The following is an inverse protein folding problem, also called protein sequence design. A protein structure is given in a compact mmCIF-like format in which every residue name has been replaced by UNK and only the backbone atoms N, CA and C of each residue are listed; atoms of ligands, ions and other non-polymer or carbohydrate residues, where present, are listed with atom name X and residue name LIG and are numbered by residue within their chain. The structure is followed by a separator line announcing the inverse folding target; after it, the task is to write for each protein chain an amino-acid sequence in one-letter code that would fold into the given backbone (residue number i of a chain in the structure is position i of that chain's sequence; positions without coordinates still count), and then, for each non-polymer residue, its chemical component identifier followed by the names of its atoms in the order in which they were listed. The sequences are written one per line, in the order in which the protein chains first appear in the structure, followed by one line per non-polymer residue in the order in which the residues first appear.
data_IF_469592478988
#
_entry.id   IF_469592478988
#
_cell.length_a   1.000
_cell.length_b   1.000
_cell.length_c   1.000
_cell.angle_alpha   90.00
_cell.angle_beta   90.00
_cell.angle_gamma   90.00
#
_symmetry.space_group_name_H-M   'P 1'
#
loop_
_entity.id
_entity.type
_entity.pdbx_description
1 polymer ?
#
# COMPACT_ATOMS: atom_id res chain seq x y z
N UNK A 1 11.76 -17.20 23.74
CA UNK A 1 12.03 -16.15 23.11
C UNK A 1 10.26 -15.46 23.81
N UNK A 2 9.60 -14.60 24.58
CA UNK A 2 8.38 -14.32 24.93
C UNK A 2 7.49 -13.38 23.46
N UNK A 3 6.56 -13.65 22.98
CA UNK A 3 5.77 -13.51 21.91
C UNK A 3 6.40 -12.10 21.35
N UNK A 4 6.61 -11.21 22.19
CA UNK A 4 6.70 -9.69 21.96
C UNK A 4 8.35 -9.47 21.59
N UNK A 5 8.82 -10.69 21.85
CA UNK A 5 10.28 -10.69 21.07
C UNK A 5 10.22 -11.06 19.79
N UNK A 6 9.29 -12.19 19.47
CA UNK A 6 9.37 -12.40 18.40
C UNK A 6 8.75 -11.72 16.79
N UNK A 7 7.80 -10.89 17.93
CA UNK A 7 7.38 -9.71 16.73
C UNK A 7 7.98 -8.70 16.54
N UNK A 8 9.11 -8.29 17.86
CA UNK A 8 10.08 -7.26 17.42
C UNK A 8 11.20 -7.55 16.44
N UNK A 9 11.52 -9.13 16.48
CA UNK A 9 12.67 -9.76 15.42
C UNK A 9 12.08 -9.91 14.09
N UNK A 10 10.43 -9.92 13.65
CA UNK A 10 10.18 -10.02 12.42
C UNK A 10 10.81 -9.10 11.49
N UNK A 11 11.86 -9.18 10.78
CA UNK A 11 12.40 -8.22 9.84
C UNK A 11 11.31 -7.48 8.71
N UNK A 12 9.96 -8.62 8.18
CA UNK A 12 9.54 -8.39 6.73
C UNK A 12 7.96 -7.48 8.11
N UNK A 13 7.65 -7.80 9.09
CA UNK A 13 7.06 -7.37 9.74
C UNK A 13 7.12 -5.22 9.65
N UNK A 14 8.73 -5.53 10.14
CA UNK A 14 8.94 -3.93 10.13
C UNK A 14 8.85 -3.06 9.05
N UNK A 15 9.50 -4.14 7.71
CA UNK A 15 9.29 -3.65 6.54
C UNK A 15 7.83 -3.26 6.19
N UNK A 16 6.78 -3.58 6.43
CA UNK A 16 5.24 -3.82 6.11
C UNK A 16 5.18 -2.33 7.15
N UNK A 17 5.89 -2.18 8.39
CA UNK A 17 4.94 -0.94 9.00
C UNK A 17 6.15 0.62 8.78
N UNK A 18 7.36 0.25 7.92
CA UNK A 18 8.19 1.36 7.43
C UNK A 18 7.02 1.41 6.10
N UNK A 19 6.77 0.79 5.06
CA UNK A 19 6.00 1.37 3.94
C UNK A 19 4.81 1.78 4.73
N UNK A 20 3.63 1.49 5.46
CA UNK A 20 2.55 2.00 5.70
C UNK A 20 3.04 3.78 6.73
N UNK A 21 4.20 3.50 7.21
CA UNK A 21 4.11 4.87 7.87
C UNK A 21 4.78 6.32 6.94
N UNK A 22 6.00 5.63 5.70
CA UNK A 22 6.35 6.38 4.41
C UNK A 22 5.05 6.72 3.86
N UNK A 23 3.93 6.12 3.52
CA UNK A 23 2.81 6.01 2.80
C UNK A 23 2.08 7.20 3.41
N UNK A 24 1.72 7.49 4.86
CA UNK A 24 1.11 8.11 5.60
C UNK A 24 1.94 9.43 5.24
N UNK A 25 2.99 9.50 5.55
CA UNK A 25 4.12 10.80 5.60
C UNK A 25 3.83 11.47 4.06
N UNK A 26 3.97 10.95 3.24
CA UNK A 26 3.44 10.94 1.47
C UNK A 26 2.11 11.81 1.35
N UNK A 27 1.21 11.29 2.26
CA UNK A 27 -0.34 11.33 2.07
C UNK A 27 -0.54 12.95 2.92
N UNK A 28 0.10 13.36 4.30
CA UNK A 28 0.46 14.15 5.45
C UNK A 28 1.12 15.35 3.84
N UNK A 29 2.24 15.00 3.40
CA UNK A 29 2.65 15.99 2.61
C UNK A 29 1.91 16.71 1.48
N UNK A 30 1.17 15.85 0.81
CA UNK A 30 0.10 16.30 -0.31
C UNK A 30 -0.94 16.66 0.09
N UNK A 31 -1.48 16.51 1.47
CA UNK A 31 -2.76 16.92 1.27
C UNK A 31 -2.92 17.57 2.82
N UNK A 32 -2.27 17.73 3.42
CA UNK A 32 -1.83 18.49 4.92
C UNK A 32 -2.95 17.56 5.71
N UNK A 33 -3.68 16.27 5.76
CA UNK A 33 -4.14 15.70 6.89
C UNK A 33 -4.46 14.03 6.35
N UNK A 34 -4.21 13.35 7.88
CA UNK A 34 -4.72 12.04 7.61
C UNK A 34 -5.99 11.36 6.76
N UNK A 35 -5.79 10.06 6.19
CA UNK A 35 -7.31 9.61 5.80
C UNK A 35 -8.42 9.89 6.94
N UNK A 36 -9.43 10.58 6.80
CA UNK A 36 -10.53 10.52 8.02
C UNK A 36 -11.47 9.73 7.34
N UNK A 37 -12.65 9.08 8.07
CA UNK A 37 -13.33 8.07 7.55
C UNK A 37 -14.65 8.82 7.24
N UNK A 38 -14.78 10.13 7.50
CA UNK A 38 -15.57 11.05 7.40
C UNK A 38 -15.72 11.55 5.84
N UNK A 39 -14.30 12.05 5.62
CA UNK A 39 -14.16 12.37 4.14
C UNK A 39 -14.94 12.06 3.32
N UNK A 40 -15.65 10.81 2.56
CA UNK A 40 -15.53 9.92 2.08
C UNK A 40 -17.58 9.45 2.59
N UNK A 41 -18.30 8.76 2.03
CA UNK A 41 -19.64 8.15 1.81
C UNK A 41 -19.16 6.95 1.51
N UNK A 42 -19.61 5.74 2.27
CA UNK A 42 -18.88 4.14 1.37
C UNK A 42 -19.09 4.09 0.27
N UNK A 43 -19.80 4.27 -0.89
CA UNK A 43 -20.13 4.47 -2.11
C UNK A 43 -18.88 4.88 -2.86
N UNK A 44 -18.48 6.36 -2.24
CA UNK A 44 -16.96 7.23 -2.42
C UNK A 44 -15.52 6.38 -2.23
N UNK A 45 -15.59 5.84 -0.89
CA UNK A 45 -15.21 4.70 -0.50
C UNK A 45 -14.69 3.61 -1.33
N UNK A 46 -15.41 3.08 -1.77
CA UNK A 46 -15.60 1.35 -2.71
C UNK A 46 -14.65 2.23 -4.45
N UNK A 47 -15.57 3.50 -4.69
CA UNK A 47 -15.10 3.53 -5.60
C UNK A 47 -13.83 4.28 -5.61
N UNK A 48 -12.84 4.93 -4.79
CA UNK A 48 -11.67 5.29 -4.35
C UNK A 48 -10.77 3.77 -4.45
N UNK A 49 -11.51 2.47 -3.81
CA UNK A 49 -10.89 1.40 -3.55
C UNK A 49 -10.61 0.54 -4.68
N UNK A 50 -12.08 0.57 -6.16
CA UNK A 50 -11.84 0.01 -7.22
C UNK A 50 -10.88 0.62 -7.97
N UNK A 51 -10.61 2.03 -8.09
CA UNK A 51 -10.25 3.20 -8.59
C UNK A 51 -7.94 2.28 -8.42
N UNK A 52 -7.86 2.12 -6.79
CA UNK A 52 -6.48 1.60 -6.35
C UNK A 52 -6.55 0.64 -6.67
N UNK A 53 -7.43 -0.52 -7.26
CA UNK A 53 -7.11 -1.80 -7.84
C UNK A 53 -6.82 -1.87 -9.00
N UNK A 54 -7.52 -0.80 -9.94
CA UNK A 54 -7.25 -0.93 -11.15
C UNK A 54 -5.45 -0.64 -11.49
N UNK A 55 -5.27 0.46 -10.80
CA UNK A 55 -3.36 1.03 -10.58
C UNK A 55 -2.40 0.06 -10.21
N UNK A 56 -3.29 -1.43 -9.46
CA UNK A 56 -2.59 -2.19 -8.98
C UNK A 56 -2.30 -3.15 -10.20
N UNK A 57 -3.33 -3.28 -10.99
CA UNK A 57 -3.48 -4.29 -12.38
C UNK A 57 -2.78 -4.24 -13.38
N UNK A 58 -2.89 -2.25 -13.27
CA UNK A 58 -1.63 -1.70 -14.47
C UNK A 58 -0.20 -2.18 -14.07
N UNK A 59 0.60 -1.96 -12.78
CA UNK A 59 1.87 -2.50 -12.45
C UNK A 59 2.02 -3.93 -12.61
N UNK A 60 0.93 -4.65 -12.14
CA UNK A 60 1.42 -5.98 -11.98
C UNK A 60 1.27 -6.62 -14.17
N UNK A 61 0.58 -6.05 -14.68
CA UNK A 61 0.37 -6.17 -16.56
C UNK A 61 1.76 -5.61 -16.74
N UNK A 62 2.03 -4.50 -16.55
CA UNK A 62 3.47 -4.02 -16.96
C UNK A 62 5.01 -4.90 -16.60
N UNK A 63 4.82 -5.66 -15.20
CA UNK A 63 6.00 -6.50 -14.72
C UNK A 63 5.93 -7.42 -15.66
N UNK A 64 4.41 -8.27 -15.71
CA UNK A 64 4.33 -9.24 -16.49
C UNK A 64 4.90 -9.20 -17.68
N UNK A 65 4.71 -8.40 -19.01
CA UNK A 65 5.41 -7.93 -19.96
C UNK A 65 6.73 -7.98 -20.06
N UNK A 66 7.18 -6.97 -19.35
CA UNK A 66 8.95 -6.71 -19.04
C UNK A 66 9.48 -8.06 -18.81
N UNK A 67 8.72 -9.39 -17.52
CA UNK A 67 9.37 -10.42 -17.23
C UNK A 67 9.07 -11.33 -18.68
N UNK A 68 8.02 -11.47 -19.28
CA UNK A 68 7.90 -12.24 -21.02
C UNK A 68 8.90 -11.45 -21.84
N UNK A 69 9.07 -10.73 -21.67
CA UNK A 69 10.38 -9.97 -22.58
C UNK A 69 11.69 -10.38 -22.56
N UNK A 70 11.78 -10.31 -21.29
CA UNK A 70 13.40 -11.11 -20.72
C UNK A 70 13.35 -12.25 -20.96
N UNK A 71 12.53 -13.39 -21.31
CA UNK A 71 12.93 -14.81 -21.72
C UNK A 71 12.63 -15.16 -22.89
N UNK A 72 12.72 -14.08 -23.88
CA UNK A 72 12.60 -14.33 -24.92
C UNK A 72 13.96 -14.17 -25.86
#
# INVERSE_FOLDING_TARGET
MKIEEQILANPILREVHDLLDNQTAKGLAKYGTTVNPMDYTTIEWLKHFREEMIDGAVYATVVIQKLEEMQK
#
